data_IF_205007588724
#
_entry.id   IF_205007588724
#
_cell.length_a   1.000
_cell.length_b   1.000
_cell.length_c   1.000
_cell.angle_alpha   90.00
_cell.angle_beta   90.00
_cell.angle_gamma   90.00
#
_symmetry.space_group_name_H-M   'P 1'
#
loop_
_entity.id
_entity.type
_entity.pdbx_description
1 polymer ?
#
# COMPACT_ATOMS: atom_id res chain seq x y z
N UNK A 1 -19.70 3.64 -47.12
CA UNK A 1 -19.10 2.59 -47.08
C UNK A 1 -19.23 1.82 -45.94
N UNK A 2 -20.62 0.84 -45.41
CA UNK A 2 -20.51 0.82 -44.47
C UNK A 2 -19.43 -0.21 -44.08
N UNK A 3 -18.84 -0.45 -42.86
CA UNK A 3 -17.97 -1.26 -41.98
C UNK A 3 -18.22 -2.80 -41.57
N UNK A 4 -17.98 -3.64 -42.31
CA UNK A 4 -18.17 -5.04 -42.02
C UNK A 4 -18.21 -5.26 -40.41
N UNK A 5 -17.34 -4.20 -39.77
CA UNK A 5 -17.62 -5.10 -38.30
C UNK A 5 -18.65 -4.87 -37.45
N UNK A 6 -19.80 -4.57 -37.99
CA UNK A 6 -21.20 -4.20 -37.38
C UNK A 6 -21.44 -5.36 -37.56
N UNK A 7 -21.59 -6.34 -38.32
CA UNK A 7 -21.98 -7.57 -38.97
C UNK A 7 -21.48 -8.22 -37.35
N UNK A 8 -20.17 -8.44 -37.03
CA UNK A 8 -19.21 -9.62 -36.66
C UNK A 8 -20.12 -10.02 -35.31
N UNK A 9 -20.68 -8.50 -34.49
CA UNK A 9 -21.11 -8.59 -33.62
C UNK A 9 -22.56 -9.05 -32.98
N UNK A 10 -23.11 -9.58 -34.13
CA UNK A 10 -24.96 -10.34 -34.29
C UNK A 10 -23.99 -12.03 -33.76
N UNK A 11 -23.31 -12.69 -34.34
CA UNK A 11 -22.61 -14.04 -33.80
C UNK A 11 -22.54 -14.20 -32.36
N UNK A 12 -23.43 -14.82 -31.85
CA UNK A 12 -23.74 -15.56 -30.25
C UNK A 12 -22.25 -16.39 -30.30
N UNK A 13 -21.54 -17.19 -31.68
CA UNK A 13 -20.12 -17.79 -31.74
C UNK A 13 -19.25 -16.80 -31.64
N UNK A 14 -19.15 -15.57 -32.21
CA UNK A 14 -18.12 -14.65 -32.17
C UNK A 14 -17.55 -14.42 -30.40
N UNK A 15 -19.10 -13.82 -29.56
CA UNK A 15 -18.92 -13.26 -28.56
C UNK A 15 -18.77 -14.69 -27.44
N UNK A 16 -18.90 -15.65 -27.45
CA UNK A 16 -18.20 -17.33 -27.13
C UNK A 16 -16.83 -17.25 -27.33
N UNK A 17 -16.21 -16.97 -28.43
CA UNK A 17 -14.82 -16.76 -29.10
C UNK A 17 -14.19 -16.08 -28.28
N UNK A 18 -14.80 -14.72 -28.54
CA UNK A 18 -14.28 -13.14 -27.54
C UNK A 18 -14.22 -13.25 -25.94
N UNK A 19 -14.97 -14.36 -25.15
CA UNK A 19 -15.42 -14.06 -23.76
C UNK A 19 -14.69 -15.40 -23.57
N UNK A 20 -14.19 -16.21 -24.18
CA UNK A 20 -13.34 -17.63 -23.99
C UNK A 20 -12.01 -16.99 -24.09
N UNK A 21 -11.43 -16.44 -25.28
CA UNK A 21 -10.07 -15.70 -25.24
C UNK A 21 -9.49 -15.05 -24.21
N UNK A 22 -10.74 -14.09 -23.46
CA UNK A 22 -10.87 -13.18 -22.28
C UNK A 22 -10.34 -13.92 -20.86
N UNK A 23 -11.42 -14.92 -21.03
CA UNK A 23 -11.06 -15.87 -19.70
C UNK A 23 -9.25 -16.90 -19.81
N UNK A 24 -9.53 -17.19 -21.42
CA UNK A 24 -7.68 -17.53 -21.40
C UNK A 24 -7.05 -17.14 -20.94
N UNK A 25 -6.78 -16.21 -21.30
CA UNK A 25 -5.68 -14.76 -21.36
C UNK A 25 -5.46 -14.75 -19.84
N UNK A 26 -6.55 -14.20 -18.98
CA UNK A 26 -6.84 -14.19 -17.86
C UNK A 26 -5.92 -15.33 -16.65
N UNK A 27 -6.28 -16.56 -17.43
CA UNK A 27 -6.08 -18.20 -16.82
C UNK A 27 -4.52 -18.14 -16.99
N UNK A 28 -3.95 -17.91 -18.16
CA UNK A 28 -2.59 -18.27 -18.17
C UNK A 28 -1.80 -16.92 -17.76
N UNK A 29 -2.42 -15.73 -17.81
CA UNK A 29 -1.24 -14.54 -16.85
C UNK A 29 -1.42 -15.24 -15.29
N UNK A 30 -2.96 -15.41 -14.61
CA UNK A 30 -2.14 -16.09 -13.48
C UNK A 30 -1.50 -17.22 -13.07
N UNK A 31 -1.34 -17.82 -14.06
CA UNK A 31 -0.84 -19.32 -14.17
C UNK A 31 1.09 -18.94 -14.13
N UNK A 32 1.57 -17.69 -15.15
CA UNK A 32 2.72 -17.09 -14.90
C UNK A 32 3.22 -16.52 -13.96
N UNK A 33 2.00 -16.17 -13.48
CA UNK A 33 2.63 -15.37 -11.95
C UNK A 33 2.84 -16.38 -11.04
N UNK A 34 1.72 -17.44 -10.85
CA UNK A 34 1.95 -18.62 -9.80
C UNK A 34 3.77 -19.63 -9.95
N UNK A 35 3.88 -19.33 -11.17
CA UNK A 35 5.00 -20.11 -11.75
C UNK A 35 6.08 -19.62 -12.00
N UNK A 36 5.72 -17.58 -11.70
CA UNK A 36 7.41 -16.81 -11.90
C UNK A 36 8.19 -17.82 -11.13
N UNK A 37 9.79 -17.90 -11.49
CA UNK A 37 10.19 -18.62 -10.48
C UNK A 37 10.82 -17.07 -9.74
N UNK A 38 10.62 -17.11 -8.61
CA UNK A 38 11.60 -16.28 -7.99
C UNK A 38 12.75 -15.76 -8.59
N UNK A 39 12.93 -14.61 -9.30
CA UNK A 39 14.34 -14.31 -9.83
C UNK A 39 14.60 -13.37 -9.09
N UNK A 40 14.96 -14.01 -7.97
CA UNK A 40 16.55 -13.30 -6.70
C UNK A 40 16.46 -12.18 -7.37
N UNK A 41 16.64 -11.16 -6.89
CA UNK A 41 17.29 -9.52 -7.52
C UNK A 41 18.79 -10.15 -7.48
N UNK A 42 19.21 -10.41 -8.86
CA UNK A 42 20.77 -10.55 -8.84
C UNK A 42 20.98 -8.98 -7.89
N UNK A 43 22.16 -8.99 -7.19
CA UNK A 43 22.21 -7.77 -6.24
C UNK A 43 23.41 -7.02 -6.58
N UNK A 44 22.73 -6.18 -7.76
CA UNK A 44 23.43 -4.36 -7.44
C UNK A 44 22.99 -3.80 -6.33
N UNK A 45 24.78 -4.14 -5.82
CA UNK A 45 25.21 -3.33 -4.11
C UNK A 45 24.33 -2.84 -3.77
N UNK A 46 23.16 -3.28 -2.62
CA UNK A 46 22.38 -2.85 -1.82
C UNK A 46 23.42 -2.38 -0.79
N UNK A 47 23.90 -1.76 -0.35
CA UNK A 47 25.04 -2.04 1.23
C UNK A 47 24.30 -1.93 2.37
N UNK A 48 24.83 -2.70 3.15
CA UNK A 48 24.67 -3.54 4.34
C UNK A 48 23.70 -2.69 5.40
N UNK A 49 22.84 -3.00 6.16
CA UNK A 49 22.54 -2.39 7.15
C UNK A 49 21.26 -3.07 7.71
N UNK A 50 20.96 -4.75 7.91
CA UNK A 50 20.56 -5.48 8.77
C UNK A 50 21.45 -5.39 10.17
N UNK A 51 21.03 -4.92 10.93
CA UNK A 51 21.33 -5.28 12.59
C UNK A 51 20.89 -4.37 13.43
N UNK A 52 20.63 -4.40 14.51
CA UNK A 52 19.61 -3.34 15.52
C UNK A 52 18.62 -2.69 15.66
N UNK A 53 17.75 -3.36 15.90
CA UNK A 53 16.50 -2.56 16.48
C UNK A 53 15.26 -3.73 17.85
N UNK A 54 16.88 -4.27 18.48
CA UNK A 54 16.26 -4.85 19.87
C UNK A 54 16.08 -4.41 20.76
N UNK A 55 17.26 -2.67 20.75
CA UNK A 55 17.27 -2.27 21.83
C UNK A 55 16.55 -1.08 22.16
N UNK A 56 15.71 -0.98 21.43
CA UNK A 56 14.52 0.10 21.47
C UNK A 56 13.66 0.16 22.38
N UNK A 57 13.03 -1.34 22.72
CA UNK A 57 12.26 -1.36 23.26
C UNK A 57 11.99 -1.31 25.00
N UNK A 58 13.40 -1.54 25.05
CA UNK A 58 13.84 -1.58 26.56
C UNK A 58 13.75 0.09 27.15
N UNK A 59 13.82 0.59 26.51
CA UNK A 59 14.00 2.13 26.82
C UNK A 59 12.37 2.97 27.34
N UNK A 60 11.25 2.13 27.19
CA UNK A 60 9.93 2.49 27.35
C UNK A 60 9.37 1.99 28.55
N UNK A 61 9.86 1.21 29.38
CA UNK A 61 9.65 0.79 30.65
C UNK A 61 10.15 2.02 31.83
N UNK A 62 11.24 2.87 31.74
CA UNK A 62 11.68 4.18 32.39
C UNK A 62 10.97 5.20 32.42
N UNK A 63 10.19 5.28 31.19
CA UNK A 63 9.66 6.65 30.46
C UNK A 63 8.42 6.72 31.18
N UNK A 64 7.50 5.71 32.04
CA UNK A 64 6.18 6.25 32.58
C UNK A 64 6.76 6.83 34.02
N UNK A 65 7.74 7.18 34.70
CA UNK A 65 8.13 7.82 35.76
C UNK A 65 8.22 9.25 35.34
N UNK A 66 8.72 9.45 34.33
CA UNK A 66 9.17 11.07 34.01
C UNK A 66 7.92 11.64 33.53
N UNK A 67 6.87 11.11 32.71
CA UNK A 67 5.74 11.41 32.62
C UNK A 67 4.39 12.32 33.30
N UNK A 68 4.72 11.15 34.65
CA UNK A 68 4.08 11.89 35.57
C UNK A 68 4.16 12.94 36.62
N UNK A 69 5.82 13.37 36.70
CA UNK A 69 6.11 14.50 37.29
C UNK A 69 6.22 15.91 35.96
N UNK A 70 6.16 15.77 35.20
CA UNK A 70 5.91 16.27 33.76
C UNK A 70 4.76 17.19 33.78
N UNK A 71 3.58 16.49 34.35
CA UNK A 71 1.93 17.07 33.64
C UNK A 71 1.66 18.08 35.04
N UNK A 72 2.98 18.28 36.08
CA UNK A 72 2.92 19.17 37.51
C UNK A 72 3.40 20.63 37.05
N UNK A 73 4.36 20.65 36.15
CA UNK A 73 4.77 21.94 35.72
C UNK A 73 4.50 22.49 34.26
N UNK A 74 2.50 23.01 34.50
CA UNK A 74 2.21 23.96 33.51
C UNK A 74 3.14 24.59 32.14
N UNK A 75 3.49 23.34 31.13
CA UNK A 75 3.55 23.90 29.75
C UNK A 75 2.55 24.01 28.35
N UNK A 76 2.07 24.77 28.41
CA UNK A 76 0.62 24.93 27.90
C UNK A 76 1.34 24.47 26.47
N UNK A 77 0.84 23.84 25.82
CA UNK A 77 0.93 23.00 24.85
C UNK A 77 0.80 23.97 23.55
N UNK A 78 2.12 23.74 22.62
CA UNK A 78 2.67 24.37 21.76
C UNK A 78 1.67 24.16 20.43
N UNK A 79 1.11 24.71 19.41
CA UNK A 79 0.00 24.50 18.43
C UNK A 79 0.93 23.74 17.10
N UNK A 80 1.02 22.61 17.84
CA UNK A 80 1.67 21.60 16.37
C UNK A 80 1.09 21.25 15.26
N UNK A 81 0.65 21.95 14.70
CA UNK A 81 -0.02 22.05 13.22
C UNK A 81 0.99 20.93 12.32
N UNK A 82 0.63 19.87 11.90
CA UNK A 82 1.08 18.93 10.99
C UNK A 82 2.36 18.09 11.49
N UNK A 83 1.94 17.15 12.96
CA UNK A 83 2.06 16.03 13.10
C UNK A 83 1.90 15.05 12.21
N UNK A 84 2.29 14.99 10.75
CA UNK A 84 1.63 13.53 10.11
C UNK A 84 2.39 12.05 10.79
N UNK A 85 1.00 11.97 11.95
CA UNK A 85 1.58 10.70 12.61
C UNK A 85 0.85 9.56 11.62
N UNK A 86 1.61 8.67 11.27
CA UNK A 86 1.07 7.55 10.35
C UNK A 86 -0.25 6.93 10.78
N UNK A 87 -1.61 7.09 9.93
CA UNK A 87 -2.96 6.68 10.49
C UNK A 87 -4.04 7.83 10.78
N UNK A 88 -2.76 8.77 11.20
CA UNK A 88 -4.23 10.20 11.58
C UNK A 88 -4.58 10.49 10.24
N UNK A 89 -5.61 11.43 11.03
CA UNK A 89 -7.11 11.89 9.50
C UNK A 89 -6.07 13.35 8.91
N UNK A 90 -5.06 14.04 9.38
CA UNK A 90 -4.18 14.60 8.19
C UNK A 90 -3.39 13.98 7.53
N UNK A 91 -2.73 12.88 7.66
CA UNK A 91 -2.12 11.82 7.07
C UNK A 91 -3.22 11.33 6.13
N UNK A 92 -3.99 10.61 6.35
CA UNK A 92 -5.03 10.28 5.43
C UNK A 92 -5.67 11.35 4.01
N UNK A 93 -5.49 12.74 4.42
CA UNK A 93 -5.51 13.30 3.43
C UNK A 93 -4.34 13.49 2.73
N UNK A 94 -3.14 13.62 3.17
CA UNK A 94 -2.09 13.83 2.39
C UNK A 94 -1.69 12.33 1.80
N UNK A 95 -2.49 11.57 2.16
CA UNK A 95 -2.81 9.81 1.16
C UNK A 95 -2.77 10.05 0.42
N UNK A 96 -4.31 10.60 0.42
CA UNK A 96 -5.39 10.76 -1.27
C UNK A 96 -4.98 11.73 -1.61
N UNK A 97 -3.66 12.60 -1.48
CA UNK A 97 -3.40 13.27 -2.53
C UNK A 97 -1.96 12.59 -3.24
N UNK A 98 -1.73 12.02 -3.04
CA UNK A 98 -0.67 11.06 -2.86
C UNK A 98 -0.51 9.81 -3.88
N UNK A 99 0.03 10.48 -5.51
CA UNK A 99 -0.06 9.63 -6.60
C UNK A 99 0.29 8.09 -6.34
N UNK A 100 -0.45 6.97 -6.77
CA UNK A 100 -0.31 5.62 -6.46
C UNK A 100 0.88 5.01 -7.14
N UNK A 101 2.13 5.30 -7.51
CA UNK A 101 3.44 4.71 -7.94
C UNK A 101 4.13 5.20 -6.83
N UNK A 102 3.95 6.04 -5.52
CA UNK A 102 4.39 6.21 -4.61
C UNK A 102 3.91 5.37 -3.75
N UNK A 103 3.24 4.50 -3.59
CA UNK A 103 2.39 4.14 -2.31
C UNK A 103 3.55 3.10 -2.05
N UNK A 104 3.36 2.19 -1.17
CA UNK A 104 4.02 1.30 -0.49
C UNK A 104 3.30 0.32 0.34
N UNK A 105 3.64 -0.62 0.27
CA UNK A 105 2.40 -1.97 1.13
C UNK A 105 1.73 -1.52 2.24
N UNK A 106 3.01 -1.05 3.12
CA UNK A 106 2.73 -1.31 4.27
C UNK A 106 1.48 -0.08 4.89
N UNK A 107 2.40 0.92 4.03
CA UNK A 107 1.17 2.64 4.17
C UNK A 107 -0.20 2.35 3.30
N UNK A 108 -0.16 1.59 2.25
CA UNK A 108 -1.68 0.71 1.52
C UNK A 108 -2.47 0.58 2.40
N UNK A 109 -1.88 -0.44 3.69
CA UNK A 109 -2.73 -1.78 4.18
C UNK A 109 -3.22 -0.92 5.72
N UNK A 110 -2.25 0.56 5.94
CA UNK A 110 -2.81 1.13 6.87
C UNK A 110 -3.69 2.23 6.79
N UNK A 111 -3.76 2.52 5.56
CA UNK A 111 -4.71 3.73 4.71
C UNK A 111 -6.09 2.85 4.70
N UNK A 112 -6.41 1.99 4.40
CA UNK A 112 -7.39 0.90 4.18
C UNK A 112 -8.27 0.63 5.53
N UNK A 113 -7.25 0.49 6.56
CA UNK A 113 -7.48 0.13 7.79
C UNK A 113 -8.22 1.18 8.61
N UNK A 114 -7.30 2.36 8.52
CA UNK A 114 -7.74 3.98 8.76
C UNK A 114 -8.46 4.73 8.61
N UNK A 115 -8.51 4.78 7.16
CA UNK A 115 -8.94 5.88 6.70
C UNK A 115 -10.11 5.75 5.72
N UNK A 116 -10.67 4.16 5.63
CA UNK A 116 -11.39 3.98 4.48
C UNK A 116 -12.85 3.41 5.27
N UNK A 117 -12.55 3.06 7.11
CA UNK A 117 -13.43 2.59 7.72
C UNK A 117 -13.99 3.78 8.64
N UNK A 118 -15.09 4.09 8.35
CA UNK A 118 -15.78 5.18 9.26
C UNK A 118 -17.41 4.63 9.95
#
# INVERSE_FOLDING_TARGET
MPSKFSALLRSNTFLFVVLGLSVLMLVIGIFLIARAPDIAPQPAATDMSQEDDLSLIQSLDDTEEIINNASRNGVNPLPDDNRLVRGSEAWCENMMAKPDAEWNDADTRLFAQKCLND
#
